data_IF_664370052340
#
_entry.id   IF_664370052340
#
_cell.length_a   1.000
_cell.length_b   1.000
_cell.length_c   1.000
_cell.angle_alpha   90.00
_cell.angle_beta   90.00
_cell.angle_gamma   90.00
#
_symmetry.space_group_name_H-M   'P 1'
#
loop_
_entity.id
_entity.type
_entity.pdbx_description
1 polymer ?
#
# COMPACT_ATOMS: atom_id res chain seq x y z
N UNK A 1 33.01 13.79 -17.93
CA UNK A 1 31.80 13.25 -18.10
C UNK A 1 31.03 12.12 -18.94
N UNK A 2 31.18 10.80 -18.43
CA UNK A 2 30.59 9.58 -19.36
C UNK A 2 28.88 10.03 -19.72
N UNK A 3 28.94 9.97 -20.81
CA UNK A 3 27.67 9.69 -21.51
C UNK A 3 27.26 8.39 -21.95
N UNK A 4 26.46 7.74 -21.01
CA UNK A 4 26.18 6.46 -20.89
C UNK A 4 24.67 6.19 -22.18
N UNK A 5 24.97 5.76 -23.48
CA UNK A 5 23.71 5.82 -24.54
C UNK A 5 23.34 4.64 -24.34
N UNK A 6 21.85 4.61 -24.53
CA UNK A 6 21.46 3.43 -24.59
C UNK A 6 21.29 2.63 -26.33
N UNK A 7 21.25 1.40 -26.48
CA UNK A 7 21.52 0.71 -27.63
C UNK A 7 20.55 0.81 -28.32
N UNK A 8 20.07 1.01 -29.84
CA UNK A 8 18.92 1.39 -30.34
C UNK A 8 18.12 0.23 -30.15
N UNK A 9 18.53 -1.05 -30.07
CA UNK A 9 17.24 -2.09 -30.06
C UNK A 9 17.26 -2.36 -29.09
N UNK A 10 17.02 -1.26 -27.86
CA UNK A 10 15.94 -1.20 -26.48
C UNK A 10 14.94 -0.38 -26.85
N UNK A 11 13.42 -1.08 -26.65
CA UNK A 11 12.05 -0.56 -26.85
C UNK A 11 11.58 0.16 -25.41
N UNK A 12 12.11 -0.80 -24.24
CA UNK A 12 11.43 -0.88 -23.49
C UNK A 12 12.33 -0.28 -22.02
N UNK A 13 11.91 0.45 -21.40
CA UNK A 13 13.09 0.81 -20.39
C UNK A 13 12.35 0.40 -18.87
N UNK A 14 12.70 -0.69 -17.93
CA UNK A 14 12.31 -0.85 -16.73
C UNK A 14 12.91 -0.39 -15.37
N UNK A 15 12.49 0.72 -14.72
CA UNK A 15 12.51 1.62 -13.87
C UNK A 15 12.27 0.80 -12.36
N UNK A 16 12.75 -0.04 -11.64
CA UNK A 16 12.84 0.18 -10.24
C UNK A 16 12.43 1.36 -9.47
N UNK A 17 11.59 1.40 -8.52
CA UNK A 17 11.11 1.88 -7.56
C UNK A 17 11.53 2.95 -6.53
N UNK A 18 11.86 1.49 -5.21
CA UNK A 18 12.93 1.83 -4.04
C UNK A 18 14.33 2.16 -4.66
N UNK A 19 15.12 3.12 -4.17
CA UNK A 19 16.16 3.67 -4.39
C UNK A 19 16.35 3.89 -5.85
N UNK A 20 15.64 4.23 -6.48
CA UNK A 20 16.00 4.40 -7.93
C UNK A 20 15.40 5.65 -8.48
N UNK A 21 13.42 5.28 -8.61
CA UNK A 21 12.72 6.26 -8.49
C UNK A 21 12.38 7.34 -7.58
N UNK A 22 11.94 6.70 -6.19
CA UNK A 22 12.07 6.82 -4.81
C UNK A 22 13.01 6.69 -4.04
N UNK A 23 13.54 7.61 -3.08
CA UNK A 23 14.69 7.66 -2.07
C UNK A 23 13.53 6.36 -0.95
N UNK A 24 14.95 5.33 -0.46
CA UNK A 24 14.23 4.16 0.48
C UNK A 24 13.75 5.08 1.84
N UNK A 25 14.06 5.97 2.12
CA UNK A 25 13.94 6.47 3.24
C UNK A 25 12.52 7.20 3.10
N UNK A 26 12.06 7.52 1.95
CA UNK A 26 10.46 7.82 1.50
C UNK A 26 9.69 6.64 1.58
N UNK A 27 9.76 5.42 1.36
CA UNK A 27 8.99 4.20 1.73
C UNK A 27 9.25 4.24 2.84
N UNK A 28 10.25 4.05 3.95
CA UNK A 28 10.09 3.31 5.14
C UNK A 28 9.82 4.51 6.09
N UNK A 29 10.27 5.34 6.02
CA UNK A 29 10.28 6.55 6.93
C UNK A 29 8.68 7.50 6.90
N UNK A 30 8.33 7.58 5.65
CA UNK A 30 6.57 8.36 5.06
C UNK A 30 5.86 7.33 5.11
N UNK A 31 6.15 6.46 4.11
CA UNK A 31 4.72 5.48 3.66
C UNK A 31 4.09 4.50 4.46
N UNK A 32 5.15 3.79 5.20
CA UNK A 32 4.59 2.56 6.07
C UNK A 32 4.41 3.64 7.73
N UNK A 33 5.21 4.24 8.38
CA UNK A 33 4.50 5.26 9.17
C UNK A 33 3.20 5.65 8.53
N UNK A 34 2.61 6.38 7.88
CA UNK A 34 1.48 6.80 7.25
C UNK A 34 0.32 6.19 7.93
N UNK A 35 0.90 4.80 7.35
CA UNK A 35 -0.46 3.85 7.58
C UNK A 35 -0.91 3.30 9.35
N UNK A 36 0.51 3.34 9.75
CA UNK A 36 0.16 2.78 11.10
C UNK A 36 -0.50 3.92 12.00
N UNK A 37 0.13 5.50 11.69
CA UNK A 37 -0.83 6.70 12.01
C UNK A 37 -2.66 7.05 11.60
N UNK A 38 -2.50 6.34 10.26
CA UNK A 38 -4.18 6.73 9.94
C UNK A 38 -5.00 5.66 9.62
N UNK A 39 -4.31 4.37 9.88
CA UNK A 39 -5.33 3.42 10.11
C UNK A 39 -6.63 3.52 10.85
N UNK A 40 -6.47 3.61 12.29
CA UNK A 40 -7.64 3.83 12.87
C UNK A 40 -8.53 5.09 12.27
N UNK A 41 -8.06 6.41 11.88
CA UNK A 41 -9.32 7.14 11.11
C UNK A 41 -10.01 6.73 9.90
N UNK A 42 -8.85 6.31 8.94
CA UNK A 42 -9.52 5.60 7.70
C UNK A 42 -10.38 4.58 8.07
N UNK A 43 -10.46 3.82 9.23
CA UNK A 43 -11.26 2.70 8.77
C UNK A 43 -12.79 3.26 9.37
N UNK A 44 -12.45 4.51 10.61
CA UNK A 44 -13.90 5.13 11.19
C UNK A 44 -14.39 5.93 9.95
N UNK A 45 -13.80 6.83 9.19
CA UNK A 45 -14.16 7.09 8.25
C UNK A 45 -14.96 6.42 6.79
N UNK A 46 -14.29 5.32 6.45
CA UNK A 46 -14.56 4.34 5.50
C UNK A 46 -15.48 3.21 5.84
N UNK A 47 -15.87 3.21 7.49
CA UNK A 47 -16.12 2.02 7.61
C UNK A 47 -17.76 1.05 7.02
N UNK A 48 -18.37 1.91 6.27
CA UNK A 48 -19.42 1.56 5.78
C UNK A 48 -19.61 1.87 4.47
N UNK A 49 -18.17 1.65 3.46
CA UNK A 49 -18.16 1.42 2.48
C UNK A 49 -17.86 0.31 2.08
N UNK A 50 -18.18 -0.28 1.14
CA UNK A 50 -18.26 -1.68 0.77
C UNK A 50 -16.53 -2.01 0.24
N UNK A 51 -15.51 -1.11 -0.12
CA UNK A 51 -14.30 -1.63 -0.58
C UNK A 51 -14.05 -1.57 0.88
N UNK A 52 -13.57 -0.92 1.81
CA UNK A 52 -13.40 -1.04 3.39
C UNK A 52 -13.84 -2.37 3.85
N UNK A 53 -15.32 -2.83 3.75
CA UNK A 53 -16.01 -3.79 4.02
C UNK A 53 -15.51 -5.05 3.67
N UNK A 54 -14.86 -5.06 2.58
CA UNK A 54 -14.31 -6.44 1.69
C UNK A 54 -13.05 -6.04 2.45
N UNK A 55 -12.09 -5.81 2.46
CA UNK A 55 -10.75 -5.42 3.27
C UNK A 55 -10.60 -5.63 4.59
N UNK A 56 -11.74 -5.31 5.52
CA UNK A 56 -11.58 -6.18 6.55
C UNK A 56 -12.11 -7.36 6.69
N UNK A 57 -12.92 -7.83 5.94
CA UNK A 57 -13.39 -9.02 5.54
C UNK A 57 -11.85 -10.12 5.20
N UNK A 58 -11.09 -9.63 4.34
CA UNK A 58 -9.76 -10.42 3.89
C UNK A 58 -9.43 -10.47 4.54
N UNK A 59 -8.71 -8.95 5.69
CA UNK A 59 -7.92 -9.26 7.09
C UNK A 59 -8.29 -10.08 8.26
N UNK A 60 -9.56 -10.55 8.12
CA UNK A 60 -10.04 -11.26 9.56
C UNK A 60 -9.71 -12.87 8.51
N UNK A 61 -10.33 -13.21 7.63
CA UNK A 61 -9.73 -14.13 7.06
C UNK A 61 -8.33 -14.34 7.28
N UNK A 62 -7.70 -13.48 6.43
CA UNK A 62 -6.04 -13.87 7.38
C UNK A 62 -5.96 -13.82 8.40
N UNK A 63 -6.11 -13.52 9.49
CA UNK A 63 -5.81 -13.54 11.00
C UNK A 63 -6.70 -15.00 11.11
N UNK A 64 -7.79 -15.10 11.06
CA UNK A 64 -7.71 -16.84 10.97
C UNK A 64 -7.04 -17.59 10.57
N UNK A 65 -6.36 -17.96 9.20
CA UNK A 65 -5.76 -18.68 9.17
C UNK A 65 -3.76 -18.57 9.91
N UNK A 66 -3.44 -17.21 10.17
CA UNK A 66 -2.61 -16.96 10.94
C UNK A 66 -2.69 -17.43 12.64
N UNK A 67 -4.18 -17.89 13.31
CA UNK A 67 -4.17 -18.17 14.73
C UNK A 67 -3.53 -19.33 15.56
N UNK A 68 -2.49 -19.65 14.58
CA UNK A 68 -1.52 -20.60 14.89
C UNK A 68 -0.15 -19.90 15.14
N UNK A 69 0.13 -18.81 14.65
CA UNK A 69 1.43 -18.34 14.94
C UNK A 69 1.67 -17.28 16.83
N UNK A 70 2.80 -17.42 17.20
CA UNK A 70 3.26 -16.98 18.46
C UNK A 70 2.55 -15.67 17.88
N UNK A 71 1.32 -14.92 19.28
CA UNK A 71 1.18 -13.26 19.34
C UNK A 71 0.38 -12.86 18.21
N UNK A 72 -0.16 -13.92 17.13
CA UNK A 72 -1.58 -13.33 16.56
C UNK A 72 -2.50 -13.02 17.05
N UNK A 73 -3.15 -11.84 16.55
CA UNK A 73 -4.29 -10.52 16.88
C UNK A 73 -5.22 -11.18 16.13
N UNK A 74 -6.34 -11.63 16.77
CA UNK A 74 -7.55 -11.64 16.09
C UNK A 74 -8.40 -10.76 16.19
N UNK A 75 -9.20 -11.05 14.63
CA UNK A 75 -10.52 -9.96 14.29
C UNK A 75 -11.47 -10.49 14.74
N UNK A 76 -12.60 -10.19 15.89
CA UNK A 76 -13.55 -10.78 16.08
C UNK A 76 -15.05 -10.53 14.81
N UNK A 77 -15.43 -11.41 14.17
CA UNK A 77 -16.69 -10.96 13.77
C UNK A 77 -17.50 -10.72 14.90
N UNK A 78 -17.95 -9.38 13.32
CA UNK A 78 -18.93 -8.03 13.90
C UNK A 78 -20.02 -8.86 14.85
N UNK A 79 -20.59 -8.49 16.16
CA UNK A 79 -21.73 -8.73 16.61
C UNK A 79 -22.69 -8.31 15.97
N UNK A 80 -24.08 -8.94 16.21
CA UNK A 80 -25.40 -8.44 15.47
C UNK A 80 -25.85 -6.81 16.61
N UNK A 81 -24.65 -6.30 17.67
CA UNK A 81 -25.11 -5.40 18.52
C UNK A 81 -24.14 -4.21 18.43
N UNK A 82 -25.19 -3.35 17.77
CA UNK A 82 -24.60 -1.84 18.03
C UNK A 82 -23.45 -1.37 17.72
N UNK A 83 -23.21 0.21 18.00
CA UNK A 83 -22.46 1.24 17.49
C UNK A 83 -21.06 0.84 18.63
N UNK A 84 -20.83 0.38 19.91
CA UNK A 84 -19.82 -0.39 20.53
C UNK A 84 -19.08 -0.88 20.07
N UNK A 85 -19.77 -2.25 19.11
CA UNK A 85 -19.31 -3.77 18.57
C UNK A 85 -18.31 -2.85 17.37
N UNK A 86 -18.59 -1.71 16.75
CA UNK A 86 -17.69 -1.55 15.55
C UNK A 86 -16.71 -0.60 15.70
N UNK A 87 -16.53 0.08 17.12
CA UNK A 87 -15.56 0.27 17.74
C UNK A 87 -14.46 -0.63 17.94
N UNK A 88 -14.93 -1.30 18.77
CA UNK A 88 -14.22 -2.33 18.96
C UNK A 88 -13.81 -3.20 18.11
N UNK A 89 -14.34 -3.85 16.85
CA UNK A 89 -13.99 -4.56 15.87
C UNK A 89 -13.00 -3.73 14.76
N UNK A 90 -13.02 -2.37 14.79
CA UNK A 90 -11.95 -1.28 14.45
C UNK A 90 -10.65 -1.48 15.12
N UNK A 91 -10.51 -1.22 16.80
CA UNK A 91 -9.41 -1.26 17.19
C UNK A 91 -8.57 -2.75 17.32
N UNK A 92 -9.71 -3.76 17.01
CA UNK A 92 -8.83 -5.37 16.59
C UNK A 92 -8.15 -5.39 15.05
N UNK A 93 -9.16 -4.70 14.26
CA UNK A 93 -8.40 -4.27 13.12
C UNK A 93 -6.93 -3.46 12.92
N UNK A 94 -7.23 -2.80 13.48
CA UNK A 94 -6.01 -1.82 13.49
C UNK A 94 -4.46 -2.72 14.13
N UNK A 95 -5.02 -3.28 15.81
CA UNK A 95 -4.10 -3.84 16.19
C UNK A 95 -3.51 -5.56 15.13
N UNK A 96 -4.37 -5.57 14.31
CA UNK A 96 -3.81 -6.92 13.60
C UNK A 96 -2.66 -6.45 12.58
N UNK A 97 -3.92 -5.17 12.30
CA UNK A 97 -2.59 -4.66 11.02
C UNK A 97 -1.11 -4.11 11.61
N UNK A 98 -1.33 -3.69 12.82
CA UNK A 98 0.01 -2.96 13.50
C UNK A 98 0.98 -4.23 13.59
N UNK A 99 0.37 -5.43 14.28
CA UNK A 99 1.11 -6.67 14.32
C UNK A 99 1.54 -7.18 13.13
N UNK A 100 0.97 -7.64 11.88
CA UNK A 100 1.51 -7.66 10.75
C UNK A 100 2.31 -6.81 10.22
N UNK A 101 2.35 -5.37 10.39
CA UNK A 101 3.38 -4.80 9.93
C UNK A 101 4.66 -4.83 10.56
N UNK A 102 4.37 -4.62 11.85
CA UNK A 102 5.54 -5.01 13.11
C UNK A 102 6.38 -6.58 12.89
N UNK A 103 6.04 -7.26 11.95
CA UNK A 103 6.64 -8.85 11.28
C UNK A 103 7.14 -8.58 10.35
N UNK A 104 7.13 -7.69 9.68
CA UNK A 104 6.72 -7.14 7.95
C UNK A 104 6.64 -8.39 7.25
N UNK A 105 5.62 -8.56 7.23
CA UNK A 105 4.39 -9.07 6.83
C UNK A 105 3.63 -8.89 5.70
N UNK A 106 3.84 -9.71 4.64
CA UNK A 106 3.60 -9.20 3.27
C UNK A 106 2.47 -9.73 2.67
N UNK A 107 1.09 -10.15 3.25
CA UNK A 107 0.24 -10.75 3.15
C UNK A 107 -0.63 -9.96 2.07
N UNK A 108 -1.77 -10.75 1.25
CA UNK A 108 -2.42 -10.11 0.31
C UNK A 108 -3.45 -9.02 0.95
N UNK A 109 -3.70 -9.50 2.07
CA UNK A 109 -4.89 -8.62 2.64
C UNK A 109 -4.48 -7.64 3.30
N UNK A 110 -3.29 -7.10 4.01
CA UNK A 110 -2.53 -6.18 4.06
C UNK A 110 -2.02 -5.32 3.36
N UNK A 111 -1.66 -5.54 2.37
CA UNK A 111 -1.19 -5.12 1.00
C UNK A 111 -2.58 -4.60 0.12
N UNK A 112 -3.85 -5.23 0.33
CA UNK A 112 -5.10 -4.26 -0.14
C UNK A 112 -5.24 -3.32 0.59
N UNK A 113 -5.45 -3.28 2.14
CA UNK A 113 -6.14 -1.85 2.52
C UNK A 113 -4.88 -1.22 2.73
N UNK A 114 -3.38 -1.34 2.45
CA UNK A 114 -2.47 -0.10 2.34
C UNK A 114 -2.55 0.47 1.43
N UNK A 115 -2.68 -0.36 0.11
CA UNK A 115 -3.31 0.29 -1.11
C UNK A 115 -4.16 1.66 -1.79
N UNK A 116 -5.86 1.02 -0.98
CA UNK A 116 -6.52 1.95 -0.78
C UNK A 116 -6.33 2.94 -0.08
N UNK A 117 -5.43 3.28 1.38
CA UNK A 117 -5.39 4.20 2.39
C UNK A 117 -4.35 4.86 1.60
N UNK A 118 -3.48 4.44 0.81
CA UNK A 118 -2.14 5.07 0.20
C UNK A 118 -2.70 5.80 -0.92
N UNK A 119 -3.55 5.33 -1.73
CA UNK A 119 -4.84 5.87 -2.84
C UNK A 119 -5.66 7.05 -2.54
N UNK A 120 -6.03 6.93 -1.17
CA UNK A 120 -6.99 8.10 -0.46
C UNK A 120 -6.10 9.06 -0.17
N UNK A 121 -4.85 8.96 0.81
CA UNK A 121 -3.50 9.77 0.94
C UNK A 121 -3.06 10.40 0.05
N UNK A 122 -3.21 10.30 -1.08
CA UNK A 122 -2.48 10.31 -2.42
C UNK A 122 -3.54 11.64 -3.25
N UNK A 123 -4.82 11.04 -3.45
CA UNK A 123 -5.89 11.81 -3.62
C UNK A 123 -6.16 12.93 -3.01
N UNK A 124 -5.88 12.95 -1.86
CA UNK A 124 -6.48 14.29 -0.88
C UNK A 124 -4.69 15.18 -0.71
N UNK A 125 -3.95 14.82 -1.17
CA UNK A 125 -2.44 15.57 -1.40
C UNK A 125 -2.38 15.42 0.23
N UNK A 126 -2.33 14.14 0.75
CA UNK A 126 -1.85 14.20 2.23
C UNK A 126 -0.73 13.91 2.72
N UNK A 127 -0.22 12.87 1.35
CA UNK A 127 1.01 12.26 0.76
C UNK A 127 1.23 12.91 -0.32
N UNK A 128 2.58 13.36 -0.76
CA UNK A 128 2.85 13.76 -2.18
C UNK A 128 4.09 12.62 -2.00
N UNK A 129 4.11 11.99 -3.45
CA UNK A 129 5.07 11.29 -3.45
C UNK A 129 6.79 11.71 -3.76
N UNK A 130 7.42 11.20 -3.12
CA UNK A 130 8.86 12.30 -2.89
C UNK A 130 9.57 11.49 -4.21
N UNK A 131 9.51 12.07 -5.28
CA UNK A 131 10.02 11.29 -6.39
C UNK A 131 11.07 11.93 -6.86
N UNK A 132 12.01 11.26 -7.00
CA UNK A 132 13.57 11.95 -7.75
C UNK A 132 13.45 11.90 -9.00
N UNK A 133 12.52 11.41 -9.47
CA UNK A 133 12.03 12.22 -11.20
C UNK A 133 12.80 13.24 -11.88
N UNK A 134 12.71 14.58 -11.18
CA UNK A 134 13.10 15.36 -11.38
C UNK A 134 14.53 15.33 -11.96
N UNK A 135 15.11 13.96 -11.84
CA UNK A 135 16.62 13.94 -12.30
C UNK A 135 16.50 13.12 -13.09
N UNK A 136 15.85 11.88 -13.21
CA UNK A 136 15.84 11.26 -14.38
C UNK A 136 14.85 11.01 -15.48
N UNK A 137 13.82 11.76 -15.41
CA UNK A 137 12.78 12.17 -16.15
C UNK A 137 13.63 13.12 -17.22
N UNK A 138 14.61 14.45 -17.32
CA UNK A 138 15.31 15.28 -17.64
C UNK A 138 16.06 14.54 -19.10
N UNK A 139 16.45 13.48 -18.21
CA UNK A 139 17.78 12.78 -19.15
C UNK A 139 17.32 11.92 -19.61
N UNK A 140 15.89 11.12 -19.68
CA UNK A 140 15.37 10.23 -20.77
C UNK A 140 15.25 11.15 -21.80
N UNK A 141 15.68 10.90 -23.25
CA UNK A 141 15.33 11.55 -24.58
C UNK A 141 13.39 11.52 -24.21
N UNK A 142 13.18 13.06 -24.70
CA UNK A 142 12.02 12.81 -24.93
C UNK A 142 11.14 12.09 -26.03
N UNK A 143 11.80 10.81 -26.90
CA UNK A 143 11.68 9.66 -27.66
C UNK A 143 10.92 8.51 -26.89
N UNK A 144 11.30 8.62 -25.29
CA UNK A 144 10.43 7.31 -24.22
C UNK A 144 9.67 7.92 -23.73
N UNK A 145 8.64 7.28 -24.26
CA UNK A 145 7.00 7.07 -23.44
C UNK A 145 7.87 6.27 -22.04
N UNK A 146 8.19 6.97 -20.91
CA UNK A 146 7.56 6.51 -19.31
C UNK A 146 6.14 6.11 -19.16
N UNK A 147 6.55 4.60 -19.86
CA UNK A 147 5.31 3.83 -19.17
C UNK A 147 5.78 3.36 -17.53
N UNK A 148 5.26 4.22 -16.43
CA UNK A 148 5.69 3.19 -15.63
C UNK A 148 4.46 2.22 -15.20
N UNK A 149 5.37 0.65 -15.57
CA UNK A 149 4.80 -0.44 -15.43
C UNK A 149 4.22 -0.23 -14.11
N UNK A 150 3.10 0.05 -13.46
CA UNK A 150 2.76 -0.13 -12.14
C UNK A 150 2.91 -1.68 -11.34
N UNK A 151 4.22 -2.23 -11.60
CA UNK A 151 4.01 -3.35 -10.72
C UNK A 151 3.98 -3.11 -9.22
N UNK A 152 3.76 -2.35 -8.64
CA UNK A 152 3.44 -2.04 -7.25
C UNK A 152 2.33 -3.10 -6.85
N UNK A 153 1.66 -3.78 -7.73
CA UNK A 153 0.28 -4.87 -7.78
C UNK A 153 1.19 -6.22 -7.03
N UNK A 154 2.61 -6.51 -8.12
CA UNK A 154 3.00 -7.67 -7.76
C UNK A 154 4.28 -7.69 -6.07
N UNK A 155 5.10 -6.16 -6.55
CA UNK A 155 5.56 -6.16 -5.37
C UNK A 155 5.57 -6.06 -3.77
N UNK A 156 3.75 -5.63 -4.09
CA UNK A 156 2.78 -5.45 -2.94
C UNK A 156 1.89 -6.47 -2.72
N UNK A 157 2.03 -7.25 -4.03
CA UNK A 157 0.98 -8.59 -3.81
C UNK A 157 -1.00 -8.24 -3.68
N UNK A 158 -0.94 -6.89 -4.36
CA UNK A 158 -2.21 -6.77 -4.92
C UNK A 158 -3.04 -6.84 -6.06
N UNK A 159 -4.29 -7.28 -6.15
CA UNK A 159 -4.81 -7.29 -8.06
C UNK A 159 -5.05 -6.31 -8.73
N UNK A 160 -4.60 -6.40 -9.85
CA UNK A 160 -5.07 -5.13 -10.95
C UNK A 160 -6.38 -4.33 -10.87
N UNK A 161 -6.18 -3.36 -9.89
CA UNK A 161 -6.75 -2.34 -9.94
C UNK A 161 -7.23 -2.25 -11.64
N UNK A 162 -7.65 -1.99 -12.51
CA UNK A 162 -7.73 -1.84 -13.84
C UNK A 162 -8.43 -0.44 -14.07
N UNK A 163 -7.61 0.50 -14.64
CA UNK A 163 -8.30 1.95 -15.06
C UNK A 163 -8.39 2.81 -13.88
N UNK A 164 -7.01 3.23 -13.98
CA UNK A 164 -6.59 5.01 -13.66
C UNK A 164 -5.76 5.38 -14.30
N UNK A 165 -5.83 5.48 -15.93
CA UNK A 165 -4.86 6.38 -16.63
C UNK A 165 -5.56 6.08 -18.40
#
# INVERSE_FOLDING_TARGET
MVVLSVPAEVSVILLDIEGTTTPIAFVKDILFPYIKENVKEYLQIHWEEEECQQDVSLLRKQAEEDSHLIGAVPIPAASENGADDAQQTIQAVVDNVCWQMSLDRKTTALKQLQGHMWRAAFTAGRVKADLLTVTLIPRLDTKWRVRVIERLQTALGAQPATSCF
#
